data_IF_800240342179
#
_entry.id   IF_800240342179
#
_cell.length_a   1.000
_cell.length_b   1.000
_cell.length_c   1.000
_cell.angle_alpha   90.00
_cell.angle_beta   90.00
_cell.angle_gamma   90.00
#
_symmetry.space_group_name_H-M   'P 1'
#
loop_
_entity.id
_entity.type
_entity.pdbx_description
1 polymer ?
#
# COMPACT_ATOMS: atom_id res chain seq x y z
N UNK A 1 3.84 -20.36 4.81
CA UNK A 1 4.05 -19.20 5.54
C UNK A 1 5.15 -18.65 5.90
N UNK A 2 5.76 -17.83 5.37
CA UNK A 2 7.79 -17.50 6.16
C UNK A 2 7.31 -17.40 7.21
N UNK A 3 8.81 -18.20 8.11
CA UNK A 3 8.77 -18.55 9.26
C UNK A 3 9.59 -16.77 9.73
N UNK A 4 9.27 -16.28 11.26
CA UNK A 4 9.24 -15.28 11.33
C UNK A 4 11.23 -14.63 11.47
N UNK A 5 12.12 -15.95 11.55
CA UNK A 5 13.66 -15.77 11.29
C UNK A 5 13.96 -15.24 9.55
N UNK A 6 13.47 -15.96 8.82
CA UNK A 6 13.24 -15.26 7.08
C UNK A 6 12.79 -13.91 7.18
N UNK A 7 11.75 -13.25 7.76
CA UNK A 7 11.49 -11.97 8.03
C UNK A 7 12.26 -10.98 8.45
N UNK A 8 13.15 -11.30 9.82
CA UNK A 8 13.98 -10.72 10.16
C UNK A 8 15.02 -10.46 9.26
N UNK A 9 15.47 -11.69 8.53
CA UNK A 9 16.91 -11.70 7.89
C UNK A 9 16.64 -10.43 6.63
N UNK A 10 15.35 -10.65 6.14
CA UNK A 10 14.49 -9.66 5.00
C UNK A 10 14.74 -8.32 5.16
N UNK A 11 13.94 -8.05 6.77
CA UNK A 11 14.59 -7.01 7.23
C UNK A 11 15.80 -6.38 7.02
N UNK A 12 16.51 -7.38 7.72
CA UNK A 12 17.80 -6.80 7.54
C UNK A 12 18.68 -6.16 6.56
N UNK A 13 18.24 -6.75 5.65
CA UNK A 13 18.29 -6.30 4.28
C UNK A 13 17.71 -5.32 3.79
N UNK A 14 16.38 -4.75 3.61
CA UNK A 14 15.98 -3.83 3.26
C UNK A 14 15.75 -2.67 4.31
N UNK A 15 16.33 -2.84 5.68
CA UNK A 15 16.48 -1.69 6.76
C UNK A 15 17.77 -0.62 6.34
N UNK A 16 18.26 -1.26 5.00
CA UNK A 16 19.65 -0.45 4.49
C UNK A 16 18.63 1.00 3.35
N UNK A 17 17.75 0.13 2.63
CA UNK A 17 17.23 1.17 1.58
C UNK A 17 16.41 2.03 2.92
N UNK A 18 16.60 3.67 2.12
CA UNK A 18 15.70 4.36 2.60
C UNK A 18 13.68 4.27 1.98
N UNK A 19 13.44 4.14 3.04
CA UNK A 19 11.38 3.70 2.70
C UNK A 19 10.96 4.21 3.87
N UNK A 20 9.75 4.49 3.51
CA UNK A 20 8.60 4.41 4.67
C UNK A 20 6.84 4.06 3.86
N UNK A 21 6.95 3.42 5.05
CA UNK A 21 5.52 2.44 5.06
C UNK A 21 4.44 3.46 5.11
N UNK A 22 3.64 3.38 4.76
CA UNK A 22 2.16 4.08 4.87
C UNK A 22 1.27 2.93 4.61
N UNK A 23 0.29 2.83 6.08
CA UNK A 23 -0.92 1.76 5.55
C UNK A 23 -2.20 2.28 6.02
N UNK A 24 -3.18 1.82 5.27
CA UNK A 24 -4.38 1.83 6.23
C UNK A 24 -5.01 0.35 6.05
N UNK A 25 -5.48 -0.25 7.20
CA UNK A 25 -6.11 -1.17 7.19
C UNK A 25 -7.59 -1.11 7.04
N UNK A 26 -8.55 -2.20 6.50
CA UNK A 26 -9.86 -1.77 6.83
C UNK A 26 -10.26 -3.03 7.70
N UNK A 27 -11.39 -2.64 8.54
CA UNK A 27 -12.15 -3.30 9.19
C UNK A 27 -13.36 -3.85 8.19
N UNK A 28 -13.53 -4.94 7.58
CA UNK A 28 -14.02 -5.45 6.63
C UNK A 28 -15.53 -5.24 7.00
N UNK A 29 -15.66 -5.72 8.19
CA UNK A 29 -17.07 -6.16 8.81
C UNK A 29 -18.40 -4.43 8.78
N UNK A 30 -17.55 -3.94 8.83
CA UNK A 30 -17.75 -2.19 9.48
C UNK A 30 -18.28 -2.11 8.12
N UNK A 31 -17.14 -2.15 7.15
CA UNK A 31 -17.29 -1.49 5.63
C UNK A 31 -18.33 -2.27 4.62
N UNK A 32 -18.42 -3.83 4.69
CA UNK A 32 -19.78 -3.91 4.31
C UNK A 32 -21.05 -3.31 4.67
N UNK A 33 -21.25 -2.59 5.97
CA UNK A 33 -22.18 -2.43 6.31
C UNK A 33 -22.39 -0.97 5.60
N UNK A 34 -21.61 0.15 5.44
CA UNK A 34 -21.42 1.12 5.18
C UNK A 34 -21.16 1.42 3.54
N UNK A 35 -20.43 0.79 3.23
CA UNK A 35 -19.71 0.66 1.77
C UNK A 35 -20.23 -0.14 1.08
N UNK A 36 -21.28 0.15 -0.39
CA UNK A 36 -21.93 -0.59 -1.76
C UNK A 36 -20.86 -2.00 -1.46
N UNK A 37 -21.49 -2.80 -2.03
CA UNK A 37 -21.13 -4.33 -2.07
C UNK A 37 -20.21 -4.16 -3.48
N UNK A 38 -19.58 -3.28 -3.80
CA UNK A 38 -18.59 -3.18 -5.10
C UNK A 38 -17.21 -2.85 -4.72
N UNK A 39 -16.68 -4.47 -4.77
CA UNK A 39 -14.61 -4.43 -4.21
C UNK A 39 -13.90 -3.46 -5.04
N UNK A 40 -14.36 -3.84 -6.23
CA UNK A 40 -13.62 -2.73 -6.58
C UNK A 40 -13.27 -0.97 -6.15
N UNK A 41 -14.42 -0.21 -6.40
CA UNK A 41 -14.31 0.75 -5.35
C UNK A 41 -13.55 0.88 -3.86
N UNK A 42 -14.30 -0.15 -2.88
CA UNK A 42 -13.33 0.18 -2.10
C UNK A 42 -11.94 0.32 -2.57
N UNK A 43 -11.73 -0.92 -3.18
CA UNK A 43 -9.61 -1.13 -3.37
C UNK A 43 -9.68 0.59 -3.93
N UNK A 44 -10.64 1.10 -4.57
CA UNK A 44 -10.16 2.25 -5.21
C UNK A 44 -10.00 3.53 -3.94
N UNK A 45 -10.84 3.72 -2.97
CA UNK A 45 -10.76 4.29 -2.04
C UNK A 45 -10.03 3.72 -1.30
N UNK A 46 -9.29 3.00 -1.06
CA UNK A 46 -8.41 2.33 0.29
C UNK A 46 -6.97 2.66 -0.40
N UNK A 47 -6.65 2.55 -2.03
CA UNK A 47 -5.40 3.37 -2.13
C UNK A 47 -5.02 4.73 -2.63
N UNK A 48 -6.33 5.45 -2.80
CA UNK A 48 -6.58 6.86 -2.53
C UNK A 48 -6.17 7.69 -1.25
N UNK A 49 -6.96 7.04 0.12
CA UNK A 49 -6.56 7.44 1.49
C UNK A 49 -5.20 6.66 1.62
N UNK A 50 -4.59 5.93 1.00
CA UNK A 50 -3.47 5.69 1.76
C UNK A 50 -2.06 6.62 0.71
N UNK A 51 -2.39 6.92 -0.55
CA UNK A 51 -1.86 7.97 -1.24
C UNK A 51 -1.59 9.03 -0.99
N UNK A 52 -2.73 9.58 -0.22
CA UNK A 52 -3.56 10.56 0.23
C UNK A 52 -2.44 11.05 2.16
N UNK A 53 -1.38 10.29 1.80
CA UNK A 53 -0.95 10.32 3.15
C UNK A 53 0.36 10.48 2.94
N UNK A 54 0.94 9.98 1.59
CA UNK A 54 1.95 10.28 0.88
C UNK A 54 2.63 11.99 0.59
N UNK A 55 3.51 12.45 1.29
CA UNK A 55 4.15 13.43 0.42
C UNK A 55 4.97 13.62 -0.83
N UNK A 56 4.45 14.23 -1.76
CA UNK A 56 5.26 14.04 -3.18
C UNK A 56 6.01 15.69 -3.05
N UNK A 57 6.41 16.30 -2.67
CA UNK A 57 6.78 17.47 -3.21
C UNK A 57 8.84 17.54 -3.16
N UNK A 58 8.81 16.17 -2.35
CA UNK A 58 10.62 15.98 -2.92
C UNK A 58 10.86 15.06 -4.08
N UNK A 59 9.70 15.12 -4.85
CA UNK A 59 10.05 14.06 -6.45
C UNK A 59 10.01 14.76 -7.49
N UNK A 60 11.54 15.07 -7.21
CA UNK A 60 12.22 15.90 -8.58
C UNK A 60 12.13 15.49 -10.11
N UNK A 61 11.64 13.93 -9.89
CA UNK A 61 12.61 13.28 -11.40
C UNK A 61 11.20 12.67 -12.26
N UNK A 62 10.15 11.74 -11.17
CA UNK A 62 9.05 11.23 -11.54
C UNK A 62 8.58 10.82 -9.97
N UNK A 63 7.27 10.54 -10.63
CA UNK A 63 6.61 9.41 -9.74
C UNK A 63 6.19 8.22 -10.15
N UNK A 64 6.77 7.06 -9.72
CA UNK A 64 6.19 5.56 -10.05
C UNK A 64 5.01 5.07 -9.47
N UNK A 65 3.90 4.47 -9.59
CA UNK A 65 3.15 3.86 -8.98
C UNK A 65 3.09 2.58 -9.12
N UNK A 66 3.46 1.88 -8.30
CA UNK A 66 3.49 0.46 -8.80
C UNK A 66 2.36 -0.79 -8.04
N UNK A 67 1.44 -1.53 -8.69
CA UNK A 67 0.14 -1.84 -8.00
C UNK A 67 0.19 -3.37 -8.58
N UNK A 68 -0.14 -4.30 -7.46
CA UNK A 68 -0.04 -5.40 -7.71
C UNK A 68 -1.54 -5.69 -8.80
N UNK A 69 -1.06 -6.44 -9.85
CA UNK A 69 -2.14 -6.91 -10.69
C UNK A 69 -3.10 -7.78 -10.68
N UNK A 70 -4.20 -7.41 -9.85
CA UNK A 70 -5.43 -8.35 -9.23
C UNK A 70 -6.73 -8.08 -10.09
N UNK A 71 -6.68 -7.20 -10.86
CA UNK A 71 -7.49 -6.12 -11.70
C UNK A 71 -8.04 -7.07 -13.39
N UNK A 72 -8.52 -6.75 -13.60
CA UNK A 72 -9.26 -6.91 -15.49
C UNK A 72 -8.84 -5.41 -16.25
N UNK A 73 -8.85 -5.82 -17.19
CA UNK A 73 -7.80 -4.66 -17.92
C UNK A 73 -9.01 -3.03 -18.21
N UNK A 74 -10.21 -3.32 -17.21
CA UNK A 74 -11.29 -2.35 -17.68
C UNK A 74 -11.09 -1.49 -16.18
N UNK A 75 -10.82 -2.65 -15.18
CA UNK A 75 -10.89 -1.89 -14.20
C UNK A 75 -9.53 -1.41 -13.35
N UNK A 76 -8.34 -1.63 -14.06
CA UNK A 76 -6.86 -1.18 -14.25
C UNK A 76 -6.92 0.83 -14.71
N UNK A 77 -7.98 0.50 -15.88
CA UNK A 77 -7.98 1.83 -16.71
C UNK A 77 -8.77 2.47 -15.35
N UNK A 78 -10.04 2.34 -14.74
CA UNK A 78 -10.81 2.91 -14.08
C UNK A 78 -10.22 3.28 -12.59
N UNK A 79 -9.20 2.30 -12.44
CA UNK A 79 -8.27 2.83 -11.13
C UNK A 79 -7.42 3.60 -11.75
N UNK A 80 -6.44 4.02 -12.73
CA UNK A 80 -5.59 4.42 -13.09
C UNK A 80 -6.27 5.80 -13.26
N UNK A 81 -7.30 6.35 -13.75
CA UNK A 81 -7.81 7.30 -13.93
C UNK A 81 -8.08 8.07 -12.70
N UNK A 82 -8.90 7.21 -11.75
CA UNK A 82 -9.43 7.65 -10.30
C UNK A 82 -8.29 7.93 -9.73
N UNK A 83 -7.16 7.00 -9.32
CA UNK A 83 -5.88 7.64 -8.94
C UNK A 83 -5.23 8.87 -9.81
N UNK A 84 -4.97 9.04 -10.70
CA UNK A 84 -4.65 10.45 -11.09
C UNK A 84 -5.30 11.48 -11.28
N UNK A 85 -6.14 11.52 -11.30
CA UNK A 85 -7.14 12.77 -10.73
C UNK A 85 -7.53 12.96 -9.13
N UNK A 86 -7.18 11.99 -8.36
CA UNK A 86 -6.61 11.99 -6.74
C UNK A 86 -5.80 13.19 -6.67
N UNK A 87 -4.70 12.70 -7.32
CA UNK A 87 -3.11 13.23 -6.74
C UNK A 87 -2.12 13.83 -7.64
N UNK A 88 -3.14 14.20 -8.90
CA UNK A 88 -2.07 15.16 -9.88
C UNK A 88 -1.98 16.42 -9.59
N UNK A 89 -3.28 16.95 -8.75
CA UNK A 89 -2.87 18.42 -8.08
C UNK A 89 -2.00 18.59 -6.99
N UNK A 90 -1.43 17.56 -6.50
CA UNK A 90 0.00 17.18 -5.49
C UNK A 90 1.27 16.68 -6.11
N UNK A 91 1.54 16.63 -7.04
CA UNK A 91 2.47 16.62 -7.83
C UNK A 91 2.77 17.63 -8.75
N UNK A 92 3.99 18.55 -8.77
CA UNK A 92 4.60 19.54 -9.59
C UNK A 92 4.27 18.81 -10.65
N UNK A 93 3.30 19.93 -11.72
CA UNK A 93 2.91 19.37 -13.25
C UNK A 93 3.95 18.96 -14.18
N UNK A 94 5.29 19.25 -14.06
CA UNK A 94 6.58 19.35 -14.85
C UNK A 94 7.44 17.69 -14.33
N UNK A 95 6.29 16.79 -13.34
CA UNK A 95 6.96 15.50 -12.73
C UNK A 95 5.90 14.72 -13.15
N UNK A 96 6.65 13.16 -14.14
CA UNK A 96 6.02 12.55 -14.50
C UNK A 96 5.61 11.56 -13.61
N UNK A 97 3.97 11.07 -13.68
CA UNK A 97 3.71 10.18 -13.10
C UNK A 97 3.05 9.26 -14.21
N UNK A 98 3.74 7.87 -13.46
CA UNK A 98 3.57 6.12 -14.29
C UNK A 98 2.59 5.34 -13.18
N UNK A 99 1.61 4.86 -13.52
CA UNK A 99 1.30 3.48 -12.70
C UNK A 99 1.42 2.47 -13.52
N UNK A 100 1.96 1.33 -13.43
CA UNK A 100 2.30 0.02 -13.66
C UNK A 100 1.86 -1.00 -12.89
N UNK A 101 0.75 -1.97 -13.58
CA UNK A 101 0.31 -3.22 -13.06
C UNK A 101 1.24 -4.68 -12.71
N UNK A 102 1.81 -4.90 -12.34
CA UNK A 102 3.22 -5.94 -11.95
C UNK A 102 2.29 -7.30 -11.54
N UNK A 103 2.74 -8.27 -11.77
CA UNK A 103 2.50 -9.32 -10.64
C UNK A 103 3.42 -9.89 -9.79
N UNK A 104 2.92 -9.24 -8.41
CA UNK A 104 3.79 -9.88 -7.18
C UNK A 104 4.92 -10.60 -7.34
N UNK A 105 4.67 -11.48 -8.07
CA UNK A 105 6.05 -12.87 -8.00
C UNK A 105 7.31 -12.17 -8.86
N UNK A 106 7.21 -10.98 -9.79
CA UNK A 106 7.98 -10.31 -10.49
C UNK A 106 8.32 -8.96 -10.15
N UNK A 107 8.15 -8.22 -8.93
CA UNK A 107 8.42 -6.96 -8.50
C UNK A 107 9.06 -7.53 -7.02
N UNK A 108 10.20 -7.29 -6.42
CA UNK A 108 10.51 -7.31 -4.92
C UNK A 108 9.66 -6.49 -4.41
N UNK A 109 9.63 -5.11 -4.96
CA UNK A 109 8.57 -4.04 -4.09
C UNK A 109 7.37 -4.40 -3.37
N UNK A 110 6.60 -5.16 -4.52
CA UNK A 110 5.18 -5.74 -4.16
C UNK A 110 5.50 -6.77 -3.20
N UNK A 111 6.38 -7.47 -3.45
CA UNK A 111 6.48 -9.03 -2.56
C UNK A 111 7.20 -8.21 -1.06
N UNK A 112 8.04 -6.98 -0.84
CA UNK A 112 8.24 -6.70 0.03
C UNK A 112 6.88 -5.70 0.56
N UNK A 113 5.98 -5.12 0.15
CA UNK A 113 4.97 -4.66 0.48
C UNK A 113 3.83 -5.17 1.07
N UNK A 114 3.60 -6.67 0.49
CA UNK A 114 3.09 -7.79 1.00
C UNK A 114 3.12 -8.36 2.31
N UNK A 115 4.96 -8.40 2.51
CA UNK A 115 5.05 -9.01 3.76
C UNK A 115 5.09 -8.03 4.92
N UNK A 116 4.99 -6.85 4.69
CA UNK A 116 4.91 -5.83 5.77
C UNK A 116 3.35 -5.63 6.10
N UNK A 117 2.42 -5.58 4.94
CA UNK A 117 0.91 -6.01 4.81
C UNK A 117 0.50 -7.21 5.70
N UNK A 118 1.16 -8.20 5.51
CA UNK A 118 1.06 -9.13 6.64
C UNK A 118 1.00 -8.54 7.77
N UNK A 119 2.41 -8.34 8.44
CA UNK A 119 2.27 -8.03 9.64
C UNK A 119 1.45 -7.24 10.24
N UNK A 120 0.86 -5.99 9.57
CA UNK A 120 0.11 -5.50 10.05
C UNK A 120 -1.30 -6.19 10.34
N UNK A 121 -1.56 -6.49 9.39
CA UNK A 121 -2.86 -7.85 9.72
C UNK A 121 -3.13 -8.87 10.80
N UNK A 122 -1.78 -9.57 11.13
CA UNK A 122 -1.44 -10.07 12.56
C UNK A 122 -1.87 -9.45 13.90
N UNK A 123 -1.15 -8.20 13.51
CA UNK A 123 -1.60 -6.89 14.62
C UNK A 123 -2.80 -6.98 14.89
N UNK A 124 -3.51 -6.78 14.01
CA UNK A 124 -5.07 -6.38 13.66
C UNK A 124 -6.05 -7.65 14.12
N UNK A 125 -5.49 -8.91 13.78
CA UNK A 125 -6.59 -9.83 13.65
C UNK A 125 -5.79 -10.78 14.38
N UNK A 126 -4.91 -11.02 15.25
CA UNK A 126 -4.32 -12.01 15.99
C UNK A 126 -3.75 -11.41 17.30
N UNK A 127 -3.78 -10.17 17.59
CA UNK A 127 -2.79 -9.42 18.57
C UNK A 127 -1.52 -10.15 18.09
N UNK A 128 -1.25 -10.21 17.31
CA UNK A 128 0.44 -10.84 17.40
C UNK A 128 1.26 -9.69 16.27
N UNK A 129 2.18 -9.31 17.44
CA UNK A 129 2.59 -7.89 17.13
C UNK A 129 4.27 -8.63 16.69
N UNK A 130 4.78 -9.60 16.57
CA UNK A 130 6.15 -10.45 16.94
C UNK A 130 6.56 -9.42 15.16
N UNK A 131 6.32 -9.38 13.86
CA UNK A 131 6.70 -8.45 13.13
C UNK A 131 6.67 -7.58 13.09
N UNK A 132 5.73 -7.26 13.67
CA UNK A 132 5.09 -5.30 13.30
C UNK A 132 6.33 -4.72 14.10
N UNK A 133 6.51 -5.37 15.17
CA UNK A 133 7.75 -4.45 16.15
C UNK A 133 9.05 -4.41 15.80
N UNK A 134 9.30 -5.17 14.91
CA UNK A 134 10.56 -5.25 14.02
C UNK A 134 10.61 -4.15 12.85
N UNK A 135 9.45 -3.93 12.49
CA UNK A 135 9.18 -2.83 11.09
C UNK A 135 8.63 -1.60 11.45
N UNK A 136 7.87 -1.13 12.45
CA UNK A 136 7.11 -0.23 13.42
C UNK A 136 8.04 1.06 13.22
N UNK A 137 9.06 1.35 13.55
CA UNK A 137 10.10 2.24 13.22
C UNK A 137 10.11 2.83 11.56
N UNK A 138 9.60 2.46 10.87
CA UNK A 138 9.76 2.60 9.34
C UNK A 138 8.18 2.89 8.96
N UNK A 139 7.56 2.86 9.86
CA UNK A 139 5.93 3.33 10.00
C UNK A 139 5.91 4.73 9.72
N UNK A 140 4.68 5.62 9.17
CA UNK A 140 4.64 6.81 9.41
C UNK A 140 3.62 6.69 9.36
N UNK A 141 2.84 6.03 9.05
CA UNK A 141 1.07 6.40 9.32
C UNK A 141 0.50 4.83 9.30
N UNK A 142 0.14 4.30 10.62
CA UNK A 142 -1.12 3.18 10.42
C UNK A 142 -2.18 3.62 10.20
N UNK A 143 -3.06 3.61 10.17
CA UNK A 143 -4.39 3.91 10.16
C UNK A 143 -5.58 3.10 10.29
N UNK A 144 -6.20 2.37 10.96
CA UNK A 144 -7.39 1.75 11.37
C UNK A 144 -8.66 2.08 10.66
N UNK A 145 -9.21 1.69 9.19
CA UNK A 145 -10.66 2.45 8.81
C UNK A 145 -12.01 2.27 9.41
N UNK A 146 -13.03 2.92 9.77
CA UNK A 146 -14.27 2.21 10.93
C UNK A 146 -13.13 1.36 11.96
N UNK A 147 -12.75 1.96 12.65
CA UNK A 147 -12.19 1.09 13.85
C UNK A 147 -12.97 -0.14 14.36
#
# INVERSE_FOLDING_TARGET
MTSIEVKKFFYKKVCQIDFKLYAVTLNKKRVYECLAKDKERIYNYIARMTLERVDFKDAAVRVIITVDKSKSKHEILGFNEYIINQIKARIDPLVPLDIFHALSQENPGLQAADMFAWGLFRKYENKDCAWYDIFKTRLRVDRLYLP
#
